data_IF_088806747929
#
_entry.id   IF_088806747929
#
_cell.length_a   1.000
_cell.length_b   1.000
_cell.length_c   1.000
_cell.angle_alpha   90.00
_cell.angle_beta   90.00
_cell.angle_gamma   90.00
#
_symmetry.space_group_name_H-M   'P 1'
#
loop_
_entity.id
_entity.type
_entity.pdbx_description
1 polymer ?
#
# COMPACT_ATOMS: atom_id res chain seq x y z
N UNK A 1 1.96 -7.13 -20.04
CA UNK A 1 2.59 -8.57 -19.18
C UNK A 1 1.55 -8.03 -18.54
N UNK A 2 1.66 -9.43 -17.55
CA UNK A 2 0.26 -9.52 -16.42
C UNK A 2 0.78 -8.46 -14.86
N UNK A 3 0.59 -8.22 -14.20
CA UNK A 3 0.61 -7.58 -12.91
C UNK A 3 -0.08 -8.67 -12.09
N UNK A 4 1.58 -8.54 -10.61
CA UNK A 4 1.31 -9.75 -9.75
C UNK A 4 0.40 -8.68 -8.48
N UNK A 5 -0.17 -9.04 -7.52
CA UNK A 5 -0.37 -8.68 -6.41
C UNK A 5 -0.40 -9.56 -5.27
N UNK A 6 0.26 -9.73 -4.13
CA UNK A 6 0.73 -10.85 -3.16
C UNK A 6 0.09 -10.61 -2.33
N UNK A 7 -0.12 -11.72 -1.02
CA UNK A 7 -0.43 -11.16 0.33
C UNK A 7 0.43 -10.96 1.21
N UNK A 8 0.82 -10.27 1.76
CA UNK A 8 1.37 -9.78 3.06
C UNK A 8 1.20 -9.75 4.34
N UNK A 9 0.83 -10.63 5.28
CA UNK A 9 0.58 -10.48 6.46
C UNK A 9 2.03 -10.45 7.47
N UNK A 10 2.92 -11.61 7.52
CA UNK A 10 3.84 -11.97 8.19
C UNK A 10 4.99 -10.85 7.80
N UNK A 11 5.43 -10.43 8.58
CA UNK A 11 6.93 -9.54 8.76
C UNK A 11 8.13 -10.54 8.04
N UNK A 12 8.58 -10.00 7.34
CA UNK A 12 9.67 -10.37 6.58
C UNK A 12 9.20 -11.54 5.30
N UNK A 13 8.20 -11.86 5.10
CA UNK A 13 7.71 -12.41 4.04
C UNK A 13 7.53 -11.98 2.96
N UNK A 14 7.17 -10.84 2.46
CA UNK A 14 7.41 -10.22 1.61
C UNK A 14 8.91 -10.03 1.06
N UNK A 15 9.92 -10.43 1.47
CA UNK A 15 11.33 -10.69 1.23
C UNK A 15 11.47 -11.70 0.37
N UNK A 16 11.01 -12.63 1.13
CA UNK A 16 11.52 -14.12 0.54
C UNK A 16 10.15 -14.36 -0.65
N UNK A 17 9.33 -13.18 -0.98
CA UNK A 17 8.36 -13.18 -2.08
C UNK A 17 9.05 -12.83 -3.35
N UNK A 18 9.61 -11.45 -2.68
CA UNK A 18 9.97 -11.30 -3.63
C UNK A 18 11.60 -11.55 -4.57
N UNK A 19 11.91 -12.04 -3.30
CA UNK A 19 13.37 -13.12 -3.71
C UNK A 19 12.96 -14.17 -4.63
N UNK A 20 12.41 -15.24 -4.49
CA UNK A 20 11.52 -15.96 -5.52
C UNK A 20 11.06 -15.62 -6.78
N UNK A 21 10.13 -13.99 -6.98
CA UNK A 21 9.85 -13.79 -8.34
C UNK A 21 11.02 -12.88 -8.54
N UNK A 22 12.08 -11.95 -7.71
CA UNK A 22 13.69 -11.84 -8.77
C UNK A 22 14.29 -12.83 -9.15
N UNK A 23 14.55 -13.92 -8.75
CA UNK A 23 15.26 -15.14 -8.85
C UNK A 23 14.82 -15.81 -10.36
N UNK A 24 13.07 -15.92 -10.72
CA UNK A 24 12.82 -16.36 -11.32
C UNK A 24 12.44 -14.95 -12.78
N UNK A 25 12.95 -14.30 -12.56
CA UNK A 25 13.00 -13.63 -14.18
C UNK A 25 12.05 -12.19 -14.00
N UNK A 26 11.26 -12.45 -12.78
CA UNK A 26 9.70 -11.73 -12.57
C UNK A 26 10.52 -9.99 -13.11
N UNK A 27 9.75 -9.24 -13.92
CA UNK A 27 10.21 -7.62 -13.40
C UNK A 27 9.61 -7.17 -12.42
N UNK A 28 10.10 -6.93 -11.10
CA UNK A 28 9.43 -6.51 -10.08
C UNK A 28 8.79 -5.48 -10.23
N UNK A 29 8.64 -4.15 -10.94
CA UNK A 29 8.04 -3.07 -11.52
C UNK A 29 6.74 -3.17 -11.71
N UNK A 30 6.33 -4.66 -12.01
CA UNK A 30 4.68 -5.58 -12.18
C UNK A 30 4.47 -5.99 -10.72
N UNK A 31 5.06 -5.88 -9.73
CA UNK A 31 4.80 -6.61 -8.16
C UNK A 31 4.39 -5.94 -7.19
N UNK A 32 3.05 -5.58 -6.80
CA UNK A 32 2.33 -5.33 -5.71
C UNK A 32 2.91 -5.70 -4.23
N UNK A 33 3.18 -5.71 -3.45
CA UNK A 33 3.25 -6.29 -2.70
C UNK A 33 2.04 -5.60 -1.23
N UNK A 34 0.96 -6.15 -1.14
CA UNK A 34 -0.25 -6.19 -0.30
C UNK A 34 0.18 -5.79 1.42
N UNK A 35 -0.55 -5.63 1.92
CA UNK A 35 -0.67 -5.82 3.54
C UNK A 35 0.56 -5.54 4.41
N UNK A 36 1.28 -4.80 3.46
CA UNK A 36 2.24 -3.62 4.27
C UNK A 36 2.69 -2.54 5.55
N UNK A 37 0.94 -2.50 5.95
CA UNK A 37 1.07 -1.31 6.68
C UNK A 37 2.03 -1.67 8.04
N UNK A 38 1.90 -2.20 8.96
CA UNK A 38 3.13 -2.50 9.27
C UNK A 38 4.17 -2.72 9.53
N UNK A 39 4.75 -3.18 8.15
CA UNK A 39 6.15 -3.39 7.94
C UNK A 39 6.62 -2.12 7.38
N UNK A 40 6.18 -1.24 7.23
CA UNK A 40 6.13 0.29 6.77
C UNK A 40 6.32 1.12 8.23
N UNK A 41 5.31 1.01 8.72
CA UNK A 41 5.30 1.32 10.26
C UNK A 41 6.41 0.88 11.31
N UNK A 42 7.58 -0.22 11.19
CA UNK A 42 8.35 -0.63 11.62
C UNK A 42 9.88 0.54 11.03
N UNK A 43 10.52 1.06 11.90
CA UNK A 43 11.78 1.97 11.35
C UNK A 43 12.63 1.02 10.99
N UNK A 44 13.21 0.20 11.43
CA UNK A 44 14.14 -1.03 11.12
C UNK A 44 13.92 -1.90 10.22
N UNK A 45 12.62 -1.76 9.35
CA UNK A 45 12.36 -2.52 8.20
C UNK A 45 12.06 -1.60 6.92
N UNK A 46 12.03 -0.24 7.37
CA UNK A 46 11.96 0.14 6.24
C UNK A 46 12.97 0.31 5.18
N UNK A 47 14.66 0.44 5.78
CA UNK A 47 15.70 -0.14 4.94
C UNK A 47 15.47 -0.93 4.12
N UNK A 48 15.10 -2.44 4.10
CA UNK A 48 14.55 -3.42 3.83
C UNK A 48 14.01 -3.31 2.53
N UNK A 49 12.34 -2.47 2.49
CA UNK A 49 11.42 -2.19 1.96
C UNK A 49 12.14 -1.15 0.62
N UNK A 50 13.03 0.14 1.41
CA UNK A 50 13.71 0.79 0.13
C UNK A 50 14.47 0.25 -0.62
N UNK A 51 15.32 -0.94 -0.46
CA UNK A 51 16.00 -1.47 -0.76
C UNK A 51 15.49 -2.06 -2.24
N UNK A 52 14.48 -3.02 -1.86
CA UNK A 52 13.52 -3.73 -2.22
C UNK A 52 12.64 -2.68 -3.55
N UNK A 53 12.19 -1.33 -3.15
CA UNK A 53 12.14 -0.27 -4.22
C UNK A 53 12.62 -0.30 -5.16
N UNK A 54 14.02 0.17 -4.98
CA UNK A 54 15.65 0.51 -5.47
C UNK A 54 15.50 -0.87 -6.23
N UNK A 55 14.81 -1.56 -6.29
CA UNK A 55 14.77 -2.81 -7.30
C UNK A 55 13.43 -2.75 -8.69
N UNK A 56 12.94 -1.91 -7.92
CA UNK A 56 11.35 -2.00 -8.66
C UNK A 56 9.94 -1.97 -8.35
N UNK A 57 10.02 -3.00 -7.10
CA UNK A 57 9.10 -3.46 -6.20
C UNK A 57 7.85 -2.22 -5.89
N UNK A 58 6.69 -2.71 -5.93
CA UNK A 58 5.40 -1.71 -5.38
C UNK A 58 5.26 -2.42 -4.08
N UNK A 59 4.24 -1.32 -2.93
CA UNK A 59 3.96 -1.43 -1.71
C UNK A 59 2.35 -0.92 -1.84
N UNK A 60 2.23 -1.36 -0.81
CA UNK A 60 0.42 -1.42 -0.94
C UNK A 60 0.02 -1.63 0.58
N UNK A 61 0.16 -0.54 1.26
CA UNK A 61 -0.33 -0.34 2.75
C UNK A 61 -1.41 -0.69 2.35
N UNK A 62 -2.47 -1.35 3.62
CA UNK A 62 -3.78 -1.72 3.60
C UNK A 62 -4.29 -1.92 5.15
N UNK A 63 -5.75 -2.11 5.04
CA UNK A 63 -6.57 -2.16 6.74
C UNK A 63 -6.20 -0.80 7.63
N UNK A 64 -6.43 0.74 6.44
CA UNK A 64 -5.99 1.67 6.94
C UNK A 64 -7.05 2.26 8.00
N UNK A 65 -7.08 1.44 9.35
CA UNK A 65 -8.04 1.75 10.06
C UNK A 65 -7.77 3.12 10.93
N UNK A 66 -8.08 4.25 10.61
CA UNK A 66 -8.01 5.60 11.66
C UNK A 66 -8.28 5.97 12.74
N UNK A 67 -9.36 4.63 13.46
CA UNK A 67 -9.74 5.13 14.81
C UNK A 67 -8.82 5.63 15.67
N UNK A 68 -7.33 5.22 15.59
CA UNK A 68 -6.24 5.59 16.14
C UNK A 68 -5.70 6.13 15.41
N UNK A 69 -5.74 7.74 15.13
CA UNK A 69 -4.21 8.37 14.27
C UNK A 69 -3.10 8.24 14.65
N UNK A 70 -2.67 8.08 16.17
CA UNK A 70 -1.64 8.50 16.60
C UNK A 70 -0.74 6.93 16.43
N UNK A 71 -1.31 5.94 15.51
CA UNK A 71 -0.60 4.58 15.15
C UNK A 71 -0.41 5.01 13.67
N UNK A 72 -0.36 5.50 12.65
CA UNK A 72 -0.42 6.05 11.15
C UNK A 72 0.97 6.82 11.51
N UNK A 73 1.08 7.72 12.62
CA UNK A 73 2.17 8.54 12.19
C UNK A 73 3.80 8.14 11.57
N UNK A 74 3.60 6.96 11.63
CA UNK A 74 4.81 5.90 11.70
C UNK A 74 4.59 5.45 9.93
N UNK A 75 3.66 5.59 9.50
CA UNK A 75 3.57 4.97 8.12
C UNK A 75 3.39 6.85 7.37
N UNK A 76 3.17 7.65 7.43
CA UNK A 76 3.29 8.55 7.29
C UNK A 76 5.02 9.37 7.18
N UNK A 77 5.89 8.85 7.91
CA UNK A 77 7.25 9.54 8.30
C UNK A 77 8.08 8.09 7.17
N UNK A 78 7.03 6.98 6.86
CA UNK A 78 7.86 6.00 5.97
C UNK A 78 7.50 6.47 4.94
N UNK A 79 6.04 6.89 4.42
CA UNK A 79 6.16 7.55 2.86
C UNK A 79 6.65 8.91 2.67
N UNK A 80 6.83 10.09 3.76
CA UNK A 80 7.93 10.95 3.15
C UNK A 80 9.25 10.30 2.79
N UNK A 81 9.94 9.46 3.51
CA UNK A 81 11.46 8.52 3.44
C UNK A 81 11.21 7.94 2.26
N UNK A 82 10.12 7.47 1.41
CA UNK A 82 10.45 6.69 0.44
C UNK A 82 10.15 8.02 -0.90
N UNK A 83 9.69 8.82 -0.64
CA UNK A 83 9.23 10.17 -1.43
C UNK A 83 11.04 10.76 -1.69
N UNK A 84 11.58 11.05 -0.46
CA UNK A 84 12.86 11.30 -0.27
C UNK A 84 14.18 10.80 -1.67
N UNK A 85 13.51 8.86 -0.82
CA UNK A 85 14.44 8.44 -1.69
C UNK A 85 14.14 8.54 -3.38
N UNK A 86 13.27 9.00 -3.67
CA UNK A 86 13.27 8.73 -5.12
C UNK A 86 11.90 7.77 -5.48
N UNK A 87 11.25 6.73 -4.67
CA UNK A 87 10.56 6.34 -4.76
C UNK A 87 9.35 6.03 -4.45
N UNK A 88 8.91 7.28 -4.34
CA UNK A 88 7.21 7.45 -3.96
C UNK A 88 6.18 7.19 -5.19
N UNK A 89 6.95 7.06 -6.67
CA UNK A 89 5.73 6.34 -7.24
C UNK A 89 5.48 4.90 -7.12
N UNK A 90 5.93 3.98 -6.40
CA UNK A 90 5.90 2.82 -6.04
C UNK A 90 5.51 2.42 -4.61
N UNK A 91 4.56 3.29 -4.37
CA UNK A 91 3.60 3.24 -3.25
C UNK A 91 2.12 3.83 -3.68
N UNK A 92 1.10 2.73 -3.17
CA UNK A 92 -0.25 2.55 -3.53
C UNK A 92 -0.89 2.56 -2.07
N UNK A 93 -2.02 2.85 -2.08
CA UNK A 93 -3.41 2.52 -0.84
C UNK A 93 -4.10 1.84 -1.47
N UNK A 94 -4.32 0.52 -0.18
CA UNK A 94 -5.13 -0.91 -0.31
C UNK A 94 -6.27 -0.30 0.34
N UNK A 95 -7.73 -0.70 0.86
CA UNK A 95 -8.58 -0.90 1.14
C UNK A 95 -8.70 -2.14 2.14
N UNK A 96 -8.40 -3.22 1.33
CA UNK A 96 -8.72 -4.71 1.92
C UNK A 96 -10.02 -5.22 1.70
N UNK A 97 -10.94 -4.75 0.70
CA UNK A 97 -12.59 -5.09 0.63
C UNK A 97 -12.57 -5.94 0.24
N UNK A 98 -13.59 -7.11 0.25
CA UNK A 98 -13.96 -8.07 -0.84
C UNK A 98 -15.30 -7.54 -1.27
N UNK A 99 -15.38 -8.15 -2.52
CA UNK A 99 -16.80 -8.32 -2.68
C UNK A 99 -17.56 -9.76 -3.25
N UNK A 100 -18.14 -10.13 -2.72
CA UNK A 100 -18.95 -11.33 -2.43
C UNK A 100 -20.08 -10.94 -3.88
N UNK A 101 -19.78 -11.62 -4.95
CA UNK A 101 -20.31 -11.82 -6.27
C UNK A 101 -21.47 -12.94 -5.98
N UNK A 102 -21.13 -13.93 -5.47
CA UNK A 102 -22.79 -15.01 -5.19
C UNK A 102 -23.72 -14.53 -4.56
N UNK A 103 -23.58 -13.65 -3.60
CA UNK A 103 -24.78 -13.13 -2.75
C UNK A 103 -25.12 -11.81 -3.24
N UNK A 104 -24.60 -11.06 -3.55
CA UNK A 104 -24.80 -9.40 -3.38
C UNK A 104 -24.27 -9.00 -1.93
N UNK A 105 -24.07 -9.34 -1.15
CA UNK A 105 -23.75 -9.06 0.40
C UNK A 105 -22.31 -8.52 0.20
N UNK A 106 -22.15 -7.67 0.87
CA UNK A 106 -21.40 -7.23 1.37
C UNK A 106 -20.99 -7.59 2.58
N UNK A 107 -19.70 -8.38 2.20
CA UNK A 107 -19.19 -9.41 3.36
C UNK A 107 -18.04 -8.06 4.14
N UNK A 108 -18.82 -7.64 5.09
CA UNK A 108 -17.76 -6.65 6.05
C UNK A 108 -16.57 -7.81 6.40
N UNK A 109 -15.77 -7.53 5.90
CA UNK A 109 -14.12 -7.73 5.97
C UNK A 109 -13.64 -6.57 6.97
N UNK A 110 -13.58 -6.83 8.11
CA UNK A 110 -12.83 -6.08 9.44
C UNK A 110 -13.58 -5.17 9.42
N UNK A 111 -14.03 -4.75 10.33
CA UNK A 111 -14.43 -3.38 11.36
C UNK A 111 -14.71 -2.19 11.05
N UNK A 112 -14.80 -1.74 9.82
CA UNK A 112 -15.17 -0.21 8.86
C UNK A 112 -16.20 -0.10 8.97
N UNK A 113 -16.77 0.97 9.08
CA UNK A 113 -18.07 1.25 8.54
C UNK A 113 -18.36 1.38 7.41
N UNK A 114 -19.96 0.82 6.35
CA UNK A 114 -20.03 1.26 5.15
C UNK A 114 -19.93 2.76 4.55
N UNK A 115 -20.00 2.75 3.45
CA UNK A 115 -19.10 1.85 2.32
C UNK A 115 -17.78 2.07 2.79
N UNK A 116 -17.13 1.10 2.11
CA UNK A 116 -15.78 0.98 2.73
C UNK A 116 -14.34 1.75 1.49
N UNK A 117 -15.16 2.25 0.48
CA UNK A 117 -14.52 2.77 -0.24
C UNK A 117 -14.63 4.18 -0.44
N UNK A 118 -15.73 4.69 0.11
CA UNK A 118 -16.06 6.12 0.67
C UNK A 118 -15.26 6.16 2.02
N UNK A 119 -14.65 5.00 2.52
CA UNK A 119 -13.92 5.34 4.02
C UNK A 119 -12.64 6.25 4.10
N UNK A 120 -12.03 5.18 2.82
CA UNK A 120 -10.59 6.11 1.78
C UNK A 120 -10.66 7.99 2.10
N UNK A 121 -12.50 8.24 1.54
CA UNK A 121 -11.72 9.53 1.32
C UNK A 121 -12.57 10.32 2.34
N UNK A 122 -13.16 9.51 3.13
CA UNK A 122 -14.20 10.53 4.41
C UNK A 122 -13.43 10.59 5.50
N UNK A 123 -12.59 9.34 5.63
CA UNK A 123 -12.09 9.09 7.09
C UNK A 123 -10.03 8.89 7.07
N UNK A 124 -9.58 8.60 6.17
CA UNK A 124 -8.45 7.75 5.91
C UNK A 124 -7.46 9.04 5.50
N UNK A 125 -7.93 9.79 4.51
CA UNK A 125 -7.20 10.86 3.71
C UNK A 125 -7.25 11.92 4.50
N UNK A 126 -8.60 12.26 5.19
CA UNK A 126 -8.28 13.59 5.94
C UNK A 126 -7.85 13.36 7.28
N UNK A 127 -7.40 12.14 7.71
CA UNK A 127 -6.63 12.21 9.04
C UNK A 127 -5.21 12.07 8.93
N UNK A 128 -4.96 11.36 7.70
CA UNK A 128 -3.44 10.96 7.08
C UNK A 128 -2.86 12.71 6.67
N UNK A 129 -3.51 13.67 5.98
CA UNK A 129 -3.75 14.95 5.53
C UNK A 129 -2.64 15.80 7.18
N UNK A 130 -3.85 15.28 8.32
CA UNK A 130 -3.18 15.71 9.47
C UNK A 130 -2.53 15.68 10.06
N UNK A 131 -1.55 14.13 9.72
CA UNK A 131 -0.32 13.98 10.35
C UNK A 131 0.66 14.12 8.79
N UNK A 132 0.22 14.98 8.17
CA UNK A 132 1.54 15.28 7.14
C UNK A 132 1.87 15.19 5.89
N UNK A 133 0.65 14.20 5.32
CA UNK A 133 0.65 13.58 3.97
C UNK A 133 -0.08 15.05 3.20
N UNK A 134 1.24 15.15 1.75
CA UNK A 134 1.33 16.19 1.32
C UNK A 134 0.29 16.39 -0.06
N UNK A 135 -0.29 17.46 -0.77
CA UNK A 135 -0.71 16.53 -1.87
C UNK A 135 -0.45 16.01 -2.77
N UNK A 136 0.95 16.73 -3.09
CA UNK A 136 1.47 15.52 -4.32
C UNK A 136 1.92 14.25 -3.82
N UNK A 137 2.08 13.99 -2.36
CA UNK A 137 2.56 12.21 -1.97
C UNK A 137 0.55 11.44 -2.34
N UNK A 138 -0.34 12.84 -1.88
CA UNK A 138 -1.46 12.02 -2.18
C UNK A 138 -2.17 11.64 -3.92
N UNK A 139 -1.52 12.58 -4.03
CA UNK A 139 -1.88 12.61 -5.62
C UNK A 139 -1.14 11.73 -6.28
N UNK A 140 -0.25 11.54 -6.45
CA UNK A 140 1.07 10.28 -6.17
C UNK A 140 0.42 9.19 -6.31
N UNK A 141 -0.07 8.77 -4.93
CA UNK A 141 -0.38 7.30 -4.19
C UNK A 141 -1.97 7.36 -4.58
N UNK A 142 -2.74 8.04 -4.55
CA UNK A 142 -4.30 7.64 -4.74
C UNK A 142 -4.30 7.66 -6.56
N UNK A 143 -3.87 8.60 -7.49
CA UNK A 143 -3.95 8.84 -8.59
C UNK A 143 -2.79 8.34 -9.44
N UNK A 144 -1.96 8.82 -9.64
CA UNK A 144 -0.52 8.53 -10.60
C UNK A 144 -0.65 7.19 -10.36
N UNK A 145 0.14 6.88 -9.61
CA UNK A 145 0.98 5.62 -9.46
C UNK A 145 -0.13 4.13 -9.75
N UNK A 146 -1.50 4.43 -9.25
CA UNK A 146 -2.57 3.64 -9.90
C UNK A 146 -2.62 3.53 -11.13
N UNK A 147 -2.69 5.04 -12.00
CA UNK A 147 -2.39 5.03 -13.48
C UNK A 147 -1.71 4.22 -14.28
N UNK A 148 -0.10 4.28 -13.57
CA UNK A 148 1.01 3.52 -14.23
C UNK A 148 0.86 2.19 -13.90
N UNK A 149 -0.22 1.54 -13.04
CA UNK A 149 0.38 0.02 -12.60
C UNK A 149 -1.18 -0.60 -13.42
N UNK A 150 -2.49 0.09 -12.91
CA UNK A 150 -3.46 -0.39 -14.06
C UNK A 150 -3.78 0.34 -15.11
N UNK A 151 -3.30 0.30 -16.25
CA UNK A 151 -3.37 1.48 -17.51
C UNK A 151 -4.77 0.72 -17.79
N UNK A 152 -5.92 1.44 -17.62
CA UNK A 152 -7.27 1.12 -18.15
C UNK A 152 -7.36 1.17 -19.98
N UNK A 153 -7.15 0.24 -20.88
CA UNK A 153 -7.10 0.33 -21.88
C UNK A 153 -8.59 0.69 -22.53
#
# INVERSE_FOLDING_TARGET
>A
GVHITTHCTVMGAETSQLSILDDEGVDLRRVVIGHVSWHLMDPGYRKTMLEWMKRGANFMPTNLDVRKPENWRLLIEAIHQAFDAGYGSQLLFGMDHGYCTETGVFTRVHFMPQPPWLYMFQNVLPVFRSLGLTPAEEQAIMIDNPRRMLPVQ
#
